data_IF_492815653350
#
_entry.id   IF_492815653350
#
_cell.length_a   1.000
_cell.length_b   1.000
_cell.length_c   1.000
_cell.angle_alpha   90.00
_cell.angle_beta   90.00
_cell.angle_gamma   90.00
#
_symmetry.space_group_name_H-M   'P 1'
#
loop_
_entity.id
_entity.type
_entity.pdbx_description
1 polymer ?
#
# COMPACT_ATOMS: atom_id res chain seq x y z
N UNK A 1 -23.99 -23.81 -26.82
CA UNK A 1 -23.55 -24.14 -25.29
C UNK A 1 -22.31 -22.65 -25.14
N UNK A 2 -21.85 -21.69 -24.59
CA UNK A 2 -21.58 -20.77 -24.33
C UNK A 2 -19.90 -20.96 -23.54
N UNK A 3 -19.35 -20.57 -24.58
CA UNK A 3 -17.23 -20.57 -24.58
C UNK A 3 -17.14 -19.19 -23.23
N UNK A 4 -17.15 -19.63 -22.24
CA UNK A 4 -16.37 -18.91 -21.28
C UNK A 4 -14.94 -17.86 -21.87
N UNK A 5 -15.26 -16.44 -21.58
CA UNK A 5 -14.37 -15.42 -21.62
C UNK A 5 -13.19 -15.44 -21.16
N UNK A 6 -13.27 -16.17 -19.98
CA UNK A 6 -12.09 -15.83 -19.21
C UNK A 6 -10.94 -16.46 -19.18
N UNK A 7 -9.95 -16.42 -20.17
CA UNK A 7 -9.04 -17.18 -19.87
C UNK A 7 -8.08 -16.74 -21.73
N UNK A 8 -7.02 -15.45 -20.89
CA UNK A 8 -5.88 -14.96 -21.84
C UNK A 8 -4.60 -14.98 -20.89
N UNK A 9 -3.85 -15.95 -21.06
CA UNK A 9 -2.60 -15.92 -20.44
C UNK A 9 -2.01 -15.26 -19.28
N UNK A 10 -1.63 -15.16 -18.49
CA UNK A 10 -0.19 -15.10 -17.28
C UNK A 10 0.74 -16.22 -18.16
N UNK A 11 1.80 -15.54 -18.32
CA UNK A 11 3.11 -16.23 -19.02
C UNK A 11 3.63 -16.99 -17.13
N UNK A 12 3.70 -17.84 -17.30
CA UNK A 12 4.14 -18.67 -15.95
C UNK A 12 5.88 -18.20 -15.60
N UNK A 13 6.34 -18.68 -15.02
CA UNK A 13 8.00 -18.79 -14.98
C UNK A 13 9.06 -19.21 -16.15
N UNK A 14 10.30 -18.68 -15.87
CA UNK A 14 11.18 -20.02 -15.35
C UNK A 14 12.56 -18.77 -15.43
N UNK A 15 13.16 -19.22 -14.08
CA UNK A 15 14.72 -19.22 -14.14
C UNK A 15 15.31 -18.71 -12.96
N UNK A 16 15.47 -19.83 -12.04
CA UNK A 16 16.35 -19.71 -10.90
C UNK A 16 17.46 -19.10 -11.48
N UNK A 17 18.11 -18.36 -10.67
CA UNK A 17 19.91 -18.09 -10.14
C UNK A 17 20.08 -17.38 -8.98
N UNK A 18 20.60 -17.61 -8.14
CA UNK A 18 21.25 -17.22 -7.10
C UNK A 18 21.99 -15.22 -7.42
N UNK A 19 21.59 -14.36 -6.21
CA UNK A 19 22.90 -13.81 -5.58
C UNK A 19 22.17 -12.83 -4.56
N UNK A 20 22.12 -12.59 -3.70
CA UNK A 20 22.00 -11.97 -2.90
C UNK A 20 20.30 -11.45 -2.12
N UNK A 21 19.57 -11.59 -1.07
CA UNK A 21 18.45 -11.88 -0.65
C UNK A 21 17.83 -10.58 -0.47
N UNK A 22 17.58 -9.61 -0.86
CA UNK A 22 16.86 -8.83 -1.28
C UNK A 22 15.55 -8.81 -1.83
N UNK A 23 14.58 -9.76 -2.03
CA UNK A 23 13.31 -9.28 -2.45
C UNK A 23 12.45 -8.10 -1.79
N UNK A 24 12.34 -7.28 -2.33
CA UNK A 24 10.91 -6.03 -1.85
C UNK A 24 9.89 -6.76 -2.25
N UNK A 25 9.48 -6.96 -1.56
CA UNK A 25 8.29 -8.34 -1.34
C UNK A 25 6.54 -7.19 -0.95
N UNK A 26 6.28 -6.33 -1.58
CA UNK A 26 5.45 -5.25 -1.52
C UNK A 26 4.74 -4.97 -2.69
N UNK A 27 4.83 -5.33 -3.82
CA UNK A 27 4.76 -5.40 -4.81
C UNK A 27 3.16 -5.78 -5.31
N UNK A 28 2.50 -6.61 -4.21
CA UNK A 28 1.49 -7.09 -4.43
C UNK A 28 0.05 -6.47 -3.83
N UNK A 29 -0.09 -6.16 -2.94
CA UNK A 29 -0.99 -4.93 -2.45
C UNK A 29 -1.28 -3.82 -3.39
N UNK A 30 -0.23 -3.10 -3.72
CA UNK A 30 -0.50 -2.44 -4.73
C UNK A 30 -0.67 -2.53 -6.07
N UNK A 31 -0.33 -3.52 -6.92
CA UNK A 31 -0.87 -4.20 -7.91
C UNK A 31 -2.30 -4.50 -8.03
N UNK A 32 -2.35 -5.04 -6.71
CA UNK A 32 -3.92 -5.89 -6.92
C UNK A 32 -5.28 -4.25 -5.94
N UNK A 33 -4.84 -3.58 -5.72
CA UNK A 33 -5.55 -2.47 -6.02
C UNK A 33 -5.80 -1.78 -7.06
N UNK A 34 -4.50 -1.47 -8.29
CA UNK A 34 -4.96 -1.01 -9.19
C UNK A 34 -6.07 -1.04 -10.10
N UNK A 35 -6.58 -2.74 -10.38
CA UNK A 35 -7.68 -2.85 -11.31
C UNK A 35 -8.82 -2.05 -10.51
N UNK A 36 -8.72 -2.57 -9.33
CA UNK A 36 -10.31 -1.99 -9.10
C UNK A 36 -10.35 -0.02 -8.62
N UNK A 37 -9.02 0.44 -8.99
CA UNK A 37 -9.16 1.47 -9.08
C UNK A 37 -9.45 2.11 -10.49
N UNK A 38 -8.98 1.13 -11.69
CA UNK A 38 -8.79 1.56 -13.01
C UNK A 38 -10.35 1.33 -13.36
N UNK A 39 -11.21 0.10 -12.98
CA UNK A 39 -12.55 -0.01 -12.46
C UNK A 39 -13.76 0.77 -12.67
N UNK A 40 -13.67 1.98 -11.74
CA UNK A 40 -13.87 2.82 -11.33
C UNK A 40 -13.27 4.42 -12.20
N UNK A 41 -12.81 4.37 -13.04
CA UNK A 41 -12.41 5.82 -14.06
C UNK A 41 -11.24 6.39 -12.73
N UNK A 42 -10.55 6.32 -12.04
CA UNK A 42 -9.69 6.90 -11.17
C UNK A 42 -8.39 6.66 -12.36
N UNK A 43 -7.94 8.50 -12.17
CA UNK A 43 -7.48 8.90 -13.69
C UNK A 43 -5.69 8.43 -14.01
N UNK A 44 -5.49 7.91 -12.37
CA UNK A 44 -4.03 7.44 -12.38
C UNK A 44 -3.99 6.94 -11.36
N UNK A 45 -3.04 5.75 -11.24
CA UNK A 45 -2.59 4.93 -10.14
C UNK A 45 -1.10 4.58 -10.50
N UNK A 46 -0.34 5.46 -9.62
CA UNK A 46 1.01 5.26 -9.48
C UNK A 46 1.56 3.91 -8.63
N UNK A 47 2.05 3.73 -8.87
CA UNK A 47 3.09 2.00 -8.41
C UNK A 47 4.68 1.80 -8.42
N UNK A 48 4.96 1.59 -6.82
CA UNK A 48 6.52 2.40 -6.87
C UNK A 48 7.02 0.62 -6.96
N UNK A 49 8.47 0.87 -7.51
CA UNK A 49 9.61 -0.46 -8.58
C UNK A 49 8.44 -0.97 -9.56
N UNK A 50 9.07 -0.51 -10.98
CA UNK A 50 9.70 -0.85 -11.96
C UNK A 50 10.19 -1.53 -11.69
N UNK A 51 10.93 -2.64 -12.03
CA UNK A 51 12.24 -3.62 -12.52
C UNK A 51 12.80 -2.94 -13.73
N UNK A 52 14.12 -2.85 -13.47
CA UNK A 52 15.12 -2.40 -14.84
C UNK A 52 14.87 -3.06 -15.77
N UNK A 53 14.03 -4.09 -15.90
CA UNK A 53 13.80 -4.68 -17.02
C UNK A 53 12.41 -4.91 -17.69
N UNK A 54 11.84 -4.00 -17.11
CA UNK A 54 10.39 -3.83 -17.84
C UNK A 54 10.98 -2.18 -18.76
N UNK A 55 11.42 -2.56 -20.24
CA UNK A 55 11.19 -1.38 -21.18
C UNK A 55 9.97 -0.71 -21.34
N UNK A 56 9.69 0.57 -21.24
CA UNK A 56 9.69 1.56 -21.76
C UNK A 56 9.56 3.18 -21.39
N UNK A 57 10.34 4.10 -22.43
CA UNK A 57 10.07 5.86 -21.89
C UNK A 57 11.05 6.06 -20.97
N UNK A 58 12.29 6.32 -20.84
CA UNK A 58 13.15 7.37 -20.66
C UNK A 58 13.04 8.74 -20.57
N UNK A 59 12.13 9.74 -20.00
CA UNK A 59 12.90 10.70 -19.77
C UNK A 59 13.41 11.41 -18.98
N UNK A 60 15.13 12.07 -18.93
CA UNK A 60 15.36 12.87 -17.57
C UNK A 60 15.30 12.04 -16.67
N UNK A 61 16.03 10.21 -16.46
CA UNK A 61 16.20 9.86 -15.60
C UNK A 61 15.00 8.86 -14.33
N UNK A 62 13.48 9.40 -14.90
CA UNK A 62 12.87 8.36 -14.54
C UNK A 62 12.38 7.76 -15.23
N UNK A 63 11.81 6.65 -14.37
CA UNK A 63 11.25 5.56 -15.20
C UNK A 63 9.55 5.45 -15.17
N UNK A 64 8.94 5.74 -16.03
CA UNK A 64 7.68 5.48 -16.36
C UNK A 64 7.39 4.66 -17.12
N UNK A 65 6.11 3.82 -16.76
CA UNK A 65 5.89 2.47 -17.86
C UNK A 65 3.95 3.49 -17.57
N UNK A 66 3.96 3.61 -19.06
CA UNK A 66 2.10 3.34 -19.54
C UNK A 66 1.05 2.26 -19.47
N UNK A 67 0.38 2.48 -19.08
CA UNK A 67 -0.59 1.18 -18.90
C UNK A 67 -1.88 1.47 -19.65
N UNK A 68 -2.58 0.44 -19.84
CA UNK A 68 -3.76 0.53 -20.76
C UNK A 68 -4.99 1.30 -19.73
N UNK A 69 -5.83 2.60 -20.87
CA UNK A 69 -6.99 3.17 -19.89
C UNK A 69 -6.45 4.76 -19.69
N UNK A 70 -5.00 4.79 -19.58
CA UNK A 70 -3.81 5.85 -19.81
C UNK A 70 -3.68 6.64 -18.33
N UNK A 71 -3.65 5.10 -17.59
CA UNK A 71 -2.85 5.21 -16.15
C UNK A 71 -0.99 4.97 -16.73
N UNK A 72 -0.45 5.72 -15.86
CA UNK A 72 1.06 5.89 -16.10
C UNK A 72 1.00 4.85 -14.29
N UNK A 73 2.23 4.27 -14.49
CA UNK A 73 3.19 3.72 -13.22
C UNK A 73 4.31 4.42 -13.33
N UNK A 74 4.81 4.56 -12.16
CA UNK A 74 6.40 5.71 -11.83
C UNK A 74 7.12 4.67 -11.08
N UNK A 75 8.38 4.86 -10.96
CA UNK A 75 9.40 4.37 -9.82
C UNK A 75 9.62 5.30 -9.40
N UNK A 76 9.13 4.74 -7.93
CA UNK A 76 9.65 5.43 -6.55
C UNK A 76 9.82 4.70 -5.49
N UNK A 77 10.94 5.15 -4.79
CA UNK A 77 11.33 4.36 -3.58
C UNK A 77 10.92 5.66 -2.40
N UNK A 78 9.85 5.02 -1.78
CA UNK A 78 9.13 6.19 -0.19
C UNK A 78 10.01 5.97 0.77
N UNK A 79 11.22 5.45 0.67
CA UNK A 79 11.90 5.66 2.08
C UNK A 79 13.22 6.50 1.46
N UNK A 80 12.84 7.64 0.37
CA UNK A 80 13.75 8.69 -0.10
C UNK A 80 12.35 10.04 -0.28
N UNK A 81 13.11 10.69 0.39
CA UNK A 81 12.52 12.02 -0.26
C UNK A 81 11.91 12.51 -1.17
N UNK A 82 13.81 12.76 -1.46
CA UNK A 82 13.95 13.18 -3.27
C UNK A 82 12.70 12.27 -4.21
N UNK A 83 12.98 10.76 -4.00
CA UNK A 83 12.53 9.98 -4.92
C UNK A 83 10.54 10.71 -5.15
N UNK A 84 10.54 10.65 -3.46
CA UNK A 84 9.01 10.99 -3.89
C UNK A 84 8.24 12.57 -4.47
N UNK A 85 9.59 13.64 -4.22
CA UNK A 85 9.24 15.13 -4.65
C UNK A 85 9.17 14.46 -5.71
N UNK A 86 10.25 13.88 -6.69
CA UNK A 86 10.41 13.58 -8.55
C UNK A 86 9.10 13.14 -8.81
N UNK A 87 8.76 12.24 -8.42
CA UNK A 87 7.37 11.37 -8.29
C UNK A 87 6.64 12.49 -8.51
N UNK A 88 6.02 13.28 -7.06
CA UNK A 88 4.61 13.72 -7.53
C UNK A 88 5.14 15.07 -9.10
N UNK A 89 6.04 15.50 -8.77
CA UNK A 89 5.97 16.36 -9.76
C UNK A 89 5.78 15.75 -11.26
N UNK A 90 6.28 14.68 -11.46
CA UNK A 90 5.83 14.24 -12.73
C UNK A 90 4.51 14.18 -12.73
N UNK A 91 3.86 13.03 -12.28
CA UNK A 91 2.49 12.80 -11.74
C UNK A 91 1.61 13.81 -12.06
N UNK A 92 1.89 15.29 -11.46
CA UNK A 92 1.13 16.33 -11.77
C UNK A 92 1.34 16.81 -12.77
N UNK A 93 2.61 17.12 -13.75
CA UNK A 93 2.57 17.25 -15.42
C UNK A 93 1.64 16.49 -15.71
N UNK A 94 2.09 15.29 -15.64
CA UNK A 94 1.65 14.06 -16.84
C UNK A 94 -0.09 14.04 -16.65
N UNK A 95 -0.68 14.04 -15.24
CA UNK A 95 -2.08 13.82 -15.10
C UNK A 95 -3.00 14.98 -14.10
N UNK A 96 -2.41 15.85 -13.97
CA UNK A 96 -2.43 16.84 -13.03
C UNK A 96 -2.78 16.94 -11.84
N UNK A 97 -3.88 17.30 -11.13
CA UNK A 97 -3.81 17.40 -9.48
C UNK A 97 -4.30 16.23 -9.03
N UNK A 98 -3.51 16.14 -7.42
CA UNK A 98 -3.66 14.37 -6.84
C UNK A 98 -5.04 14.42 -5.88
N UNK A 99 -6.21 14.10 -6.46
CA UNK A 99 -7.55 14.12 -5.32
C UNK A 99 -7.32 12.92 -4.43
N UNK A 100 -6.58 12.13 -4.83
CA UNK A 100 -6.70 10.91 -4.30
C UNK A 100 -5.40 10.57 -4.06
N UNK A 101 -4.80 9.28 -2.85
CA UNK A 101 -3.51 8.76 -2.27
C UNK A 101 -3.99 6.73 -1.95
N UNK A 102 -3.42 6.41 -2.25
CA UNK A 102 -3.20 5.22 -1.51
C UNK A 102 -1.58 4.64 -0.97
N UNK A 103 -1.06 5.01 0.03
CA UNK A 103 -0.35 4.59 0.67
C UNK A 103 -0.54 2.78 1.06
N UNK A 104 0.76 1.84 0.47
CA UNK A 104 0.37 0.76 0.34
C UNK A 104 1.55 0.09 0.46
N UNK A 105 2.94 0.93 0.10
CA UNK A 105 4.00 0.27 0.49
C UNK A 105 4.51 0.08 1.74
N UNK A 106 5.43 -0.97 2.11
CA UNK A 106 5.87 -1.18 3.52
C UNK A 106 6.56 -2.67 3.86
N UNK A 107 7.46 -2.62 4.22
CA UNK A 107 8.28 -3.70 4.23
C UNK A 107 8.48 -4.54 4.99
N UNK A 108 8.21 -5.78 5.64
CA UNK A 108 7.99 -6.78 7.04
C UNK A 108 9.68 -7.78 6.97
N UNK A 109 9.65 -8.01 8.20
CA UNK A 109 10.71 -8.59 8.82
C UNK A 109 10.62 -9.27 9.90
N UNK A 110 10.37 -10.38 9.68
CA UNK A 110 9.85 -11.55 11.43
C UNK A 110 10.99 -11.63 11.61
N UNK A 111 11.28 -11.15 13.25
CA UNK A 111 12.06 -11.70 13.87
C UNK A 111 12.06 -11.60 15.82
N UNK A 112 12.09 -12.15 16.26
CA UNK A 112 12.32 -11.62 18.25
C UNK A 112 13.08 -10.72 18.26
N UNK A 113 12.77 -9.34 18.96
CA UNK A 113 13.52 -8.00 19.22
C UNK A 113 15.17 -8.39 19.45
N UNK A 114 15.83 -9.10 20.28
CA UNK A 114 17.09 -9.64 20.60
C UNK A 114 17.59 -9.81 18.93
N UNK A 115 17.30 -10.14 18.17
CA UNK A 115 17.67 -10.56 17.29
C UNK A 115 17.80 -9.54 15.52
N UNK A 116 16.92 -8.53 16.36
CA UNK A 116 16.81 -7.94 14.84
C UNK A 116 17.77 -6.53 14.92
N UNK A 117 18.27 -6.23 13.47
CA UNK A 117 19.66 -5.27 13.33
C UNK A 117 18.88 -4.22 13.78
N UNK A 118 19.83 -3.02 14.06
CA UNK A 118 19.50 -1.23 13.90
C UNK A 118 19.21 -0.78 12.85
N UNK A 119 19.58 -1.32 11.04
CA UNK A 119 19.43 -1.26 10.22
C UNK A 119 17.91 -1.86 9.65
N UNK A 120 17.80 -2.97 9.97
CA UNK A 120 16.25 -3.28 9.60
C UNK A 120 15.49 -2.86 10.43
N UNK A 121 15.42 -2.16 11.77
CA UNK A 121 14.51 -1.46 12.49
C UNK A 121 14.48 -0.52 12.03
N UNK A 122 15.57 0.61 11.12
CA UNK A 122 15.34 2.24 10.78
C UNK A 122 14.88 1.80 9.81
N UNK A 123 15.07 0.71 8.19
CA UNK A 123 13.95 0.17 7.15
C UNK A 123 13.04 0.41 7.13
N UNK A 124 12.35 -0.70 8.78
CA UNK A 124 10.82 -0.79 8.00
C UNK A 124 10.54 0.71 8.97
N UNK A 125 10.83 1.37 9.49
CA UNK A 125 10.28 2.73 10.11
C UNK A 125 10.36 3.65 9.23
N UNK A 126 11.56 3.70 8.45
CA UNK A 126 11.39 4.41 7.46
C UNK A 126 10.51 4.10 5.94
N UNK A 127 10.54 3.05 5.43
CA UNK A 127 9.60 2.82 4.44
C UNK A 127 8.09 2.61 5.14
N UNK A 128 7.86 2.09 6.04
CA UNK A 128 6.34 1.91 6.51
C UNK A 128 5.53 3.20 7.01
N UNK A 129 6.96 3.70 7.83
CA UNK A 129 5.95 5.04 8.76
C UNK A 129 6.61 6.56 8.17
N UNK A 130 7.71 6.62 7.66
CA UNK A 130 8.06 8.25 7.17
C UNK A 130 7.71 8.13 5.87
N UNK A 131 7.58 7.24 4.97
CA UNK A 131 7.14 6.91 3.71
C UNK A 131 5.99 7.22 3.79
N UNK A 132 5.44 6.86 4.43
CA UNK A 132 3.76 7.15 4.16
C UNK A 132 3.91 8.59 4.41
N UNK A 133 4.47 9.20 5.50
CA UNK A 133 4.51 10.77 6.14
C UNK A 133 4.93 11.56 4.83
N UNK A 134 6.22 11.15 4.19
CA UNK A 134 6.43 12.19 3.24
C UNK A 134 5.46 12.22 1.76
N UNK A 135 4.76 10.91 1.92
CA UNK A 135 4.20 11.04 0.78
C UNK A 135 2.64 11.46 1.09
N UNK A 136 2.46 11.55 2.32
CA UNK A 136 0.89 12.54 2.57
C UNK A 136 1.84 13.91 2.28
N UNK A 137 2.39 14.29 2.85
CA UNK A 137 3.17 15.78 2.63
C UNK A 137 3.12 15.91 1.19
N UNK A 138 3.42 15.65 0.44
CA UNK A 138 3.87 15.61 -0.98
C UNK A 138 2.27 15.65 -1.95
N UNK A 139 1.13 14.80 -1.12
CA UNK A 139 -0.04 14.72 -1.40
C UNK A 139 -1.05 16.06 -1.19
N UNK A 140 -0.92 16.19 0.11
CA UNK A 140 -1.68 17.18 1.10
C UNK A 140 -1.19 18.64 0.03
N UNK A 141 -0.35 19.11 -0.39
CA UNK A 141 0.30 20.57 -1.39
C UNK A 141 -0.66 19.98 -2.06
N UNK A 142 -0.66 19.43 -3.02
CA UNK A 142 -1.36 19.45 -3.89
C UNK A 142 -3.11 19.87 -4.05
N UNK A 143 -3.47 18.49 -2.80
CA UNK A 143 -4.78 19.14 -2.31
C UNK A 143 -5.54 20.31 -1.50
N UNK A 144 -4.48 20.66 -0.92
CA UNK A 144 -4.81 21.90 -0.05
C UNK A 144 -5.33 23.05 -1.59
N UNK A 145 -4.54 23.20 -2.71
CA UNK A 145 -4.39 23.80 -3.68
C UNK A 145 -6.13 23.71 -4.58
N UNK A 146 -6.12 21.91 -4.50
CA UNK A 146 -7.69 22.06 -5.02
C UNK A 146 -8.86 22.04 -3.88
N UNK A 147 -8.48 22.15 -2.85
CA UNK A 147 -9.43 22.11 -1.61
C UNK A 147 -10.29 21.12 -1.96
N UNK A 148 -9.71 19.86 -1.76
CA UNK A 148 -10.23 18.50 -1.88
C UNK A 148 -9.37 17.31 -1.84
N UNK A 149 -9.72 16.54 -1.13
CA UNK A 149 -9.18 15.09 -1.13
C UNK A 149 -9.26 14.00 -0.19
N UNK A 150 -9.18 12.59 -0.71
CA UNK A 150 -8.70 11.72 -0.11
C UNK A 150 -7.98 10.41 0.37
N UNK A 151 -6.94 10.57 1.32
CA UNK A 151 -6.09 9.68 1.63
C UNK A 151 -6.56 8.70 2.08
N UNK A 152 -6.02 6.99 2.13
CA UNK A 152 -6.11 5.86 2.62
C UNK A 152 -4.79 5.35 2.87
N UNK A 153 -4.10 5.09 4.30
CA UNK A 153 -3.20 4.61 4.75
C UNK A 153 -3.33 3.26 4.76
N UNK A 154 -2.60 2.27 4.51
CA UNK A 154 -2.79 0.66 4.53
C UNK A 154 -1.92 0.27 5.56
N UNK A 155 -2.34 -0.08 6.68
CA UNK A 155 -1.86 -0.51 8.04
C UNK A 155 -2.16 -1.75 8.16
N UNK A 156 -1.99 -2.09 9.12
CA UNK A 156 -2.18 -3.72 9.50
C UNK A 156 -2.80 -4.12 11.21
N UNK A 157 -3.32 -5.15 11.40
CA UNK A 157 -4.15 -5.25 13.03
C UNK A 157 -2.92 -5.46 13.64
N UNK A 158 -1.87 -5.98 13.42
CA UNK A 158 -0.39 -5.91 13.87
C UNK A 158 -0.05 -4.61 14.45
N UNK A 159 -0.20 -3.32 14.10
CA UNK A 159 -0.33 -2.46 14.72
C UNK A 159 -0.98 -2.02 15.99
N UNK A 160 -2.26 -2.39 15.62
CA UNK A 160 -3.31 -2.34 16.69
C UNK A 160 -3.41 -2.85 17.95
N UNK A 161 -2.71 -4.68 18.08
CA UNK A 161 -3.12 -5.49 18.90
C UNK A 161 -1.58 -6.08 19.44
N UNK A 162 -0.50 -5.75 17.90
CA UNK A 162 0.84 -6.31 18.55
C UNK A 162 0.97 -7.78 18.01
N UNK A 163 2.21 -8.16 17.81
CA UNK A 163 2.37 -9.91 17.19
C UNK A 163 3.58 -10.41 17.96
N UNK A 164 3.65 -11.44 18.43
CA UNK A 164 5.01 -11.81 18.14
C UNK A 164 6.21 -12.22 17.44
N UNK A 165 7.30 -11.58 17.28
CA UNK A 165 8.00 -11.87 16.63
C UNK A 165 7.81 -10.10 15.53
N UNK A 166 7.13 -9.58 15.53
CA UNK A 166 6.95 -8.24 15.05
C UNK A 166 6.89 -6.95 15.46
N UNK A 167 7.56 -6.91 16.98
CA UNK A 167 7.57 -5.68 17.49
C UNK A 167 8.15 -4.45 16.78
N UNK A 168 8.92 -4.61 15.54
CA UNK A 168 9.37 -3.28 14.84
C UNK A 168 8.22 -2.85 13.77
N UNK A 169 7.70 -3.78 13.20
CA UNK A 169 6.65 -4.16 12.34
C UNK A 169 5.73 -3.44 13.02
N UNK A 170 4.68 -4.07 14.18
CA UNK A 170 3.99 -3.68 14.47
C UNK A 170 4.41 -2.00 15.36
N UNK A 171 5.16 -1.46 15.67
CA UNK A 171 5.51 0.01 15.89
C UNK A 171 5.48 0.47 14.65
N UNK A 172 5.85 0.26 13.74
CA UNK A 172 6.10 0.97 12.49
C UNK A 172 4.12 1.25 12.11
N UNK A 173 3.58 0.19 12.21
CA UNK A 173 2.00 0.44 11.76
C UNK A 173 1.28 0.91 12.76
N UNK A 174 1.66 0.79 13.67
CA UNK A 174 1.12 1.99 15.20
C UNK A 174 1.02 3.18 14.87
N UNK A 175 2.63 3.74 14.44
CA UNK A 175 2.64 4.78 14.44
C UNK A 175 1.52 5.76 13.24
N UNK A 176 1.16 5.16 12.32
CA UNK A 176 0.46 5.59 11.26
C UNK A 176 -0.93 5.12 11.66
N UNK A 177 -1.42 5.11 12.70
CA UNK A 177 -3.23 5.33 13.38
C UNK A 177 -2.62 6.72 14.04
N UNK A 178 -1.68 6.62 14.90
CA UNK A 178 -1.59 8.34 15.55
C UNK A 178 -1.49 9.40 14.06
N UNK A 179 -0.60 8.76 13.64
CA UNK A 179 0.08 9.76 12.54
C UNK A 179 -1.41 9.84 11.57
N UNK A 180 -2.03 9.10 11.02
CA UNK A 180 -3.37 9.50 10.47
C UNK A 180 -4.68 10.13 10.82
N UNK A 181 -4.93 9.72 12.13
CA UNK A 181 -5.52 10.84 12.72
C UNK A 181 -5.14 12.14 13.29
N UNK A 182 -4.38 12.46 13.18
CA UNK A 182 -3.67 14.16 13.52
C UNK A 182 -3.74 14.52 12.25
N UNK A 183 -3.38 14.16 11.38
CA UNK A 183 -3.02 14.26 9.98
C UNK A 183 -4.81 14.92 9.75
N UNK A 184 -5.73 14.09 9.86
CA UNK A 184 -7.32 14.66 9.52
C UNK A 184 -7.42 15.04 10.01
N UNK A 185 -7.61 15.52 11.31
CA UNK A 185 -7.67 16.95 11.97
C UNK A 185 -7.16 18.26 11.85
N UNK A 186 -6.15 18.24 10.99
CA UNK A 186 -5.28 19.27 10.38
C UNK A 186 -6.09 19.29 9.44
N UNK A 187 -6.07 18.45 8.80
CA UNK A 187 -6.81 18.79 6.86
C UNK A 187 -7.92 18.75 6.71
N UNK A 188 -8.90 18.57 7.51
CA UNK A 188 -10.19 18.45 7.49
C UNK A 188 -11.42 19.95 7.01
N UNK A 189 -10.37 20.75 7.81
CA UNK A 189 -11.13 22.13 6.91
C UNK A 189 -10.73 22.68 5.61
N UNK A 190 -9.87 21.85 5.09
CA UNK A 190 -9.61 22.15 3.64
C UNK A 190 -10.38 21.18 2.49
N UNK A 191 -11.60 19.96 2.97
CA UNK A 191 -12.26 19.20 2.31
C UNK A 191 -10.95 18.02 2.43
N UNK A 192 -10.39 17.85 3.17
CA UNK A 192 -9.09 16.35 2.79
C UNK A 192 -9.78 15.54 4.00
N UNK A 193 -9.79 14.45 3.45
CA UNK A 193 -10.43 12.96 4.45
C UNK A 193 -8.76 12.19 4.31
N UNK A 194 -8.87 11.33 5.64
CA UNK A 194 -7.54 10.70 5.88
C UNK A 194 -7.90 9.61 6.91
N UNK A 195 -8.00 8.51 5.95
CA UNK A 195 -8.21 7.32 6.83
C UNK A 195 -6.87 6.00 6.65
N UNK A 196 -7.62 4.91 7.28
CA UNK A 196 -6.35 4.08 7.38
C UNK A 196 -7.09 3.06 7.33
N UNK A 197 -6.54 1.60 6.09
CA UNK A 197 -7.34 0.02 6.96
C UNK A 197 -6.08 -0.37 7.34
N UNK A 198 -6.95 -1.36 8.11
CA UNK A 198 -6.06 -2.35 9.27
C UNK A 198 -6.33 -3.51 8.85
N UNK A 199 -5.44 -4.33 7.64
CA UNK A 199 -5.80 -6.29 7.33
C UNK A 199 -5.20 -6.82 8.41
N UNK A 200 -6.30 -7.97 8.25
CA UNK A 200 -5.42 -9.23 8.82
C UNK A 200 -4.62 -10.14 7.82
N UNK A 201 -4.72 -10.99 8.23
CA UNK A 201 -4.27 -12.03 6.53
C UNK A 201 -4.43 -12.59 5.85
N UNK A 202 -3.75 -11.51 4.81
CA UNK A 202 -4.50 -11.45 3.18
C UNK A 202 -3.49 -11.99 2.44
N UNK A 203 -4.25 -13.17 1.78
CA UNK A 203 -3.54 -13.77 0.52
C UNK A 203 -2.38 -12.56 -0.14
N UNK A 204 -1.32 -12.38 -0.01
CA UNK A 204 -0.08 -12.07 -0.76
C UNK A 204 1.30 -12.19 -0.45
N UNK A 205 2.24 -12.01 -1.64
CA UNK A 205 3.70 -12.22 -1.40
C UNK A 205 4.39 -13.20 -0.15
N UNK A 206 3.82 -11.12 0.75
CA UNK A 206 4.44 -11.42 2.25
C UNK A 206 3.55 -12.69 3.40
N UNK A 207 2.67 -13.45 2.71
CA UNK A 207 1.96 -14.14 3.66
C UNK A 207 2.38 -15.81 2.85
N UNK A 208 2.80 -16.07 1.52
CA UNK A 208 2.75 -17.53 1.28
C UNK A 208 3.40 -18.30 1.95
N UNK A 209 4.78 -17.81 2.45
CA UNK A 209 5.00 -18.84 3.74
C UNK A 209 4.66 -19.20 4.94
N UNK A 210 3.44 -18.63 5.21
CA UNK A 210 2.62 -18.84 6.23
C UNK A 210 1.86 -19.85 6.02
N UNK A 211 1.94 -21.16 7.47
CA UNK A 211 0.82 -21.90 7.89
C UNK A 211 -0.25 -21.72 7.72
N UNK A 212 -1.18 -21.29 6.74
CA UNK A 212 -2.38 -20.92 7.07
C UNK A 212 -3.45 -22.06 7.67
N UNK A 213 -2.77 -23.19 7.82
CA UNK A 213 -4.21 -24.28 7.70
C UNK A 213 -3.91 -24.10 9.26
N UNK A 214 -3.30 -23.82 10.17
CA UNK A 214 -3.01 -23.17 11.50
C UNK A 214 -3.49 -22.05 11.96
N UNK A 215 -3.31 -20.99 11.35
CA UNK A 215 -3.43 -19.54 11.60
C UNK A 215 -5.16 -19.67 11.24
N UNK A 216 -6.43 -19.97 10.40
CA UNK A 216 -7.34 -20.02 9.81
C UNK A 216 -7.91 -20.37 10.92
N UNK A 217 -7.96 -21.11 11.64
CA UNK A 217 -8.79 -21.43 12.91
C UNK A 217 -8.44 -20.37 13.79
N UNK A 218 -8.15 -19.55 14.25
CA UNK A 218 -7.94 -18.36 14.79
C UNK A 218 -8.78 -17.04 14.11
N UNK A 219 -9.24 -17.33 13.27
CA UNK A 219 -9.77 -16.51 12.55
C UNK A 219 -11.69 -16.68 12.16
N UNK A 220 -12.40 -16.12 12.92
CA UNK A 220 -14.03 -16.39 12.62
C UNK A 220 -14.14 -16.87 11.26
N UNK A 221 -14.24 -16.18 10.52
CA UNK A 221 -14.26 -16.75 8.90
C UNK A 221 -13.45 -17.39 8.33
N UNK A 222 -12.47 -18.19 8.98
CA UNK A 222 -12.23 -20.11 8.72
C UNK A 222 -11.29 -19.21 7.70
N UNK A 223 -10.35 -18.86 7.15
CA UNK A 223 -10.11 -18.49 5.84
C UNK A 223 -8.96 -17.13 6.03
N UNK A 224 -7.88 -16.76 5.26
CA UNK A 224 -7.16 -15.77 4.43
C UNK A 224 -8.24 -14.72 3.97
N UNK A 225 -7.87 -13.52 3.91
CA UNK A 225 -8.87 -12.19 3.25
C UNK A 225 -8.27 -12.79 2.16
N UNK A 226 -9.03 -11.94 1.24
CA UNK A 226 -8.28 -11.45 -0.84
C UNK A 226 -7.92 -10.45 -0.56
N UNK A 227 -7.11 -9.80 -1.54
CA UNK A 227 -6.58 -8.33 -1.32
C UNK A 227 -7.57 -7.92 -2.50
N UNK A 228 -8.80 -8.28 -2.98
CA UNK A 228 -9.81 -7.64 -3.57
C UNK A 228 -10.75 -7.10 -2.47
N UNK A 229 -10.87 -8.18 -1.67
CA UNK A 229 -11.29 -7.07 -0.13
C UNK A 229 -10.56 -6.06 0.60
N UNK A 230 -9.48 -5.90 0.82
CA UNK A 230 -8.71 -5.07 1.35
C UNK A 230 -8.99 -3.53 0.12
N UNK A 231 -9.04 -4.06 -1.00
CA UNK A 231 -9.47 -3.09 -2.30
C UNK A 231 -10.16 -2.20 -2.18
N UNK A 232 -11.67 -3.19 -1.75
CA UNK A 232 -12.97 -2.29 -1.26
C UNK A 232 -12.94 -2.02 -0.51
N UNK A 233 -12.62 -2.06 0.16
CA UNK A 233 -12.70 -1.49 1.94
C UNK A 233 -11.57 0.13 1.55
N UNK A 234 -10.60 0.02 1.01
CA UNK A 234 -9.83 1.41 0.35
C UNK A 234 -10.56 2.03 -0.21
N UNK A 235 -11.02 1.63 -1.08
CA UNK A 235 -12.31 2.39 -2.59
C UNK A 235 -13.42 3.10 -1.40
N UNK A 236 -14.14 2.25 -0.75
CA UNK A 236 -15.10 2.49 0.11
C UNK A 236 -14.71 3.85 0.83
N UNK A 237 -12.87 4.08 1.66
CA UNK A 237 -12.82 4.56 2.60
C UNK A 237 -12.70 6.11 1.72
N UNK A 238 -11.99 5.88 0.33
CA UNK A 238 -11.81 7.00 -0.68
C UNK A 238 -13.40 7.28 -1.01
N UNK A 239 -14.48 6.84 -1.20
CA UNK A 239 -15.55 7.33 -1.42
C UNK A 239 -16.12 8.48 -0.25
N UNK A 240 -16.02 7.37 0.64
CA UNK A 240 -17.08 7.83 1.89
C UNK A 240 -16.67 9.20 2.13
N UNK A 241 -17.66 10.37 2.04
CA UNK A 241 -17.49 11.94 2.16
C UNK A 241 -17.49 12.27 3.85
N UNK A 242 -18.17 11.19 4.38
CA UNK A 242 -18.26 11.75 5.80
C UNK A 242 -17.58 10.66 6.77
N UNK A 243 -16.33 10.42 6.44
CA UNK A 243 -15.58 9.21 7.13
C UNK A 243 -14.28 10.11 7.54
N UNK A 244 -13.90 10.26 8.22
CA UNK A 244 -12.40 10.84 8.15
C UNK A 244 -11.56 10.73 9.53
N UNK A 245 -10.38 9.91 9.57
CA UNK A 245 -9.84 9.95 10.87
C UNK A 245 -10.08 8.01 11.34
N UNK A 246 -10.76 7.46 10.94
CA UNK A 246 -11.24 6.01 10.69
C UNK A 246 -9.85 5.19 10.62
N UNK A 247 -10.09 3.68 11.39
CA UNK A 247 -9.39 2.28 10.75
C UNK A 247 -9.97 1.89 10.97
N UNK A 248 -10.25 1.60 9.31
CA UNK A 248 -11.26 0.29 9.10
C UNK A 248 -10.73 -0.87 9.05
N UNK A 249 -10.98 -1.97 10.20
CA UNK A 249 -10.15 -3.13 10.36
C UNK A 249 -10.91 -4.30 9.51
N UNK A 250 -9.83 -4.85 8.65
CA UNK A 250 -10.64 -5.78 7.56
C UNK A 250 -9.72 -7.27 7.47
N UNK A 251 -10.41 -7.97 8.73
CA UNK A 251 -9.40 -9.21 9.11
C UNK A 251 -10.58 -10.67 9.63
N UNK A 252 -11.43 -10.73 9.06
CA UNK A 252 -12.07 -11.79 9.02
C UNK A 252 -12.43 -12.00 10.80
N UNK A 253 -12.42 -10.69 11.68
CA UNK A 253 -12.95 -11.28 13.25
C UNK A 253 -10.96 -11.60 13.92
N UNK A 254 -10.39 -11.79 13.50
CA UNK A 254 -8.92 -12.11 13.84
C UNK A 254 -8.69 -11.03 15.02
N UNK A 255 -9.00 -10.16 14.70
CA UNK A 255 -8.83 -9.14 16.42
C UNK A 255 -9.77 -9.33 17.28
N UNK A 256 -10.91 -10.14 17.41
CA UNK A 256 -11.97 -10.15 18.26
C UNK A 256 -11.13 -11.48 19.12
N UNK A 257 -10.01 -11.80 18.79
CA UNK A 257 -9.55 -13.04 19.76
C UNK A 257 -8.22 -12.11 20.41
N UNK A 258 -8.82 -11.66 21.06
CA UNK A 258 -7.64 -11.10 22.29
C UNK A 258 -7.66 -11.94 23.95
#
# INVERSE_FOLDING_TARGET
>A
MQRNPFAKYFPTDTAQEDRGNYQSQNISLCSLIQPYLKAKNFPAVASGNCSPRDKNVCQEGLIFRALEGGHLAFSCDVSKEEDIQNTFTEMEKSLGHINYLVNAAGINRDGLLLRTSADDMISQLHTNLLGTMLTCKAAVKSMIQQQGGAIVNVGSIVGLKGNSGQSIYSASKAGLVGFSRSLAKEVARRNIRVNMVAPGFIHTDMTEHLKEEQLKKAIPLGRFGKPEEVAKAVVFLLESPYVTGHVLVVDGGLQLLT
#
